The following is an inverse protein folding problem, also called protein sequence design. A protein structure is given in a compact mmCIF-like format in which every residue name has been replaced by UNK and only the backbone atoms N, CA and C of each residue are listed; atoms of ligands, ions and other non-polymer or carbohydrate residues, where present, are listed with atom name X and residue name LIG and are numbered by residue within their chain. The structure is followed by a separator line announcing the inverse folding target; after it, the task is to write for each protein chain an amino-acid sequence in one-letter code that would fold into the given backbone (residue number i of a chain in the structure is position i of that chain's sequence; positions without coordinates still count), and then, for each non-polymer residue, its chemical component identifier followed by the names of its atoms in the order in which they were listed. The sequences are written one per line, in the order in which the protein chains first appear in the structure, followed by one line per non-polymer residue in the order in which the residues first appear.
data_IF_368747995189
#
_entry.id   IF_368747995189
#
_cell.length_a   1.000
_cell.length_b   1.000
_cell.length_c   1.000
_cell.angle_alpha   90.00
_cell.angle_beta   90.00
_cell.angle_gamma   90.00
#
_symmetry.space_group_name_H-M   'P 1'
#
loop_
_entity.id
_entity.type
_entity.pdbx_description
1 polymer ?
#
# COMPACT_ATOMS: atom_id res chain seq x y z
N UNK A 1 -7.50 -18.36 -25.86
CA UNK A 1 -7.05 -19.30 -25.11
C UNK A 1 -7.60 -18.39 -23.34
N UNK A 2 -8.44 -19.25 -22.50
CA UNK A 2 -8.94 -19.25 -21.55
C UNK A 2 -7.36 -18.89 -20.81
N UNK A 3 -7.23 -17.95 -20.55
CA UNK A 3 -6.06 -17.19 -19.63
C UNK A 3 -6.27 -17.53 -18.33
N UNK A 4 -5.49 -18.04 -17.36
CA UNK A 4 -6.01 -18.12 -15.61
C UNK A 4 -4.71 -18.00 -15.10
N UNK A 5 -4.82 -17.03 -13.93
CA UNK A 5 -3.71 -16.85 -13.33
C UNK A 5 -3.97 -16.74 -11.21
N UNK A 6 -3.70 -17.51 -10.47
CA UNK A 6 -3.98 -17.65 -9.16
C UNK A 6 -3.19 -16.24 -8.67
N UNK A 7 -3.68 -15.28 -7.62
CA UNK A 7 -3.35 -14.20 -6.87
C UNK A 7 -3.50 -14.70 -5.28
N UNK A 8 -2.31 -14.71 -4.91
CA UNK A 8 -2.44 -15.12 -3.60
C UNK A 8 -1.99 -13.63 -2.64
N UNK A 9 -2.96 -12.85 -2.34
CA UNK A 9 -2.75 -11.45 -1.39
C UNK A 9 -2.54 -11.44 -0.06
N UNK A 10 -1.28 -10.67 0.56
CA UNK A 10 -0.98 -10.41 1.75
C UNK A 10 -2.23 -10.55 3.00
N UNK A 11 -3.54 -9.74 2.08
CA UNK A 11 -4.11 -9.33 3.15
C UNK A 11 -5.70 -9.21 2.22
N UNK A 12 -6.93 -8.97 2.51
CA UNK A 12 -7.68 -8.87 2.08
C UNK A 12 -7.77 -7.71 0.92
N UNK A 13 -8.11 -7.62 -0.59
CA UNK A 13 -7.85 -6.42 -1.29
C UNK A 13 -9.44 -5.63 -1.25
N UNK A 14 -10.04 -5.95 -0.29
CA UNK A 14 -11.04 -5.00 -0.31
C UNK A 14 -11.50 -5.05 1.51
N UNK A 15 -12.00 -4.11 2.08
CA UNK A 15 -12.17 -2.55 1.11
C UNK A 15 -10.97 -2.38 1.09
N UNK A 16 -10.81 -1.42 -0.92
CA UNK A 16 -9.40 -1.00 -0.91
C UNK A 16 -8.82 0.39 0.24
N UNK A 17 -9.10 0.44 1.30
CA UNK A 17 -8.99 1.65 2.19
C UNK A 17 -7.33 1.82 3.10
N UNK A 18 -6.33 1.45 2.07
CA UNK A 18 -5.26 1.63 2.63
C UNK A 18 -4.46 1.23 0.84
N UNK A 19 -3.19 1.50 1.14
CA UNK A 19 -2.34 1.96 -0.15
C UNK A 19 -1.99 0.15 -1.08
N UNK A 20 -1.82 -0.92 -0.07
CA UNK A 20 -1.95 -2.52 -0.11
C UNK A 20 -2.88 -2.98 -0.94
N UNK A 21 -4.02 -2.30 -0.18
CA UNK A 21 -4.94 -3.15 -0.53
C UNK A 21 -6.08 -2.59 -2.11
N UNK A 22 -5.84 -1.21 -2.39
CA UNK A 22 -5.88 -0.33 -3.19
C UNK A 22 -5.09 -1.15 -4.63
N UNK A 23 -3.74 -1.10 -4.22
CA UNK A 23 -2.41 -1.83 -5.28
C UNK A 23 -2.89 -3.37 -5.83
N UNK A 24 -3.46 -4.29 -4.74
CA UNK A 24 -3.74 -5.44 -5.10
C UNK A 24 -5.60 -5.21 -5.74
N UNK A 25 -6.26 -4.40 -5.19
CA UNK A 25 -7.67 -4.64 -5.66
C UNK A 25 -7.63 -4.02 -7.29
N UNK A 26 -6.91 -2.78 -7.74
CA UNK A 26 -6.83 -2.47 -8.67
C UNK A 26 -5.99 -3.37 -9.99
N UNK A 27 -4.93 -3.89 -9.36
CA UNK A 27 -4.71 -4.98 -10.34
C UNK A 27 -5.68 -5.94 -10.45
N UNK A 28 -6.02 -6.58 -9.53
CA UNK A 28 -7.03 -7.51 -9.74
C UNK A 28 -8.20 -6.87 -11.05
N UNK A 29 -8.61 -5.90 -10.86
CA UNK A 29 -9.42 -4.90 -11.56
C UNK A 29 -8.94 -5.09 -12.95
N UNK A 30 -7.64 -4.48 -13.38
CA UNK A 30 -6.92 -4.49 -14.38
C UNK A 30 -6.93 -5.70 -15.09
N UNK A 31 -6.43 -7.01 -14.22
CA UNK A 31 -6.28 -8.30 -15.37
C UNK A 31 -7.41 -8.75 -15.86
N UNK A 32 -8.86 -8.69 -14.81
CA UNK A 32 -10.06 -8.85 -14.95
C UNK A 32 -10.36 -8.16 -16.14
N UNK A 33 -10.47 -6.67 -16.29
CA UNK A 33 -10.91 -6.31 -17.83
C UNK A 33 -9.70 -6.53 -18.58
N UNK A 34 -8.45 -7.21 -18.55
CA UNK A 34 -7.81 -7.68 -19.75
C UNK A 34 -8.51 -9.28 -20.29
N UNK A 35 -9.16 -9.76 -19.59
CA UNK A 35 -10.02 -10.91 -19.62
C UNK A 35 -9.02 -12.66 -19.26
N UNK A 36 -8.28 -11.76 -18.09
CA UNK A 36 -7.26 -13.27 -17.43
C UNK A 36 -8.72 -13.46 -15.91
N UNK A 37 -8.96 -14.86 -16.04
CA UNK A 37 -9.68 -15.61 -14.85
C UNK A 37 -9.12 -15.50 -13.78
N UNK A 38 -9.32 -14.83 -13.04
CA UNK A 38 -8.61 -14.76 -11.65
C UNK A 38 -8.98 -16.02 -10.49
N UNK A 39 -8.37 -16.36 -9.93
CA UNK A 39 -8.30 -17.75 -9.09
C UNK A 39 -7.42 -16.78 -7.44
N UNK A 40 -8.46 -16.09 -7.12
CA UNK A 40 -7.90 -15.12 -5.99
C UNK A 40 -8.01 -15.69 -4.57
N UNK A 41 -6.78 -15.95 -3.69
CA UNK A 41 -6.36 -16.13 -2.58
C UNK A 41 -5.97 -15.36 -1.87
N UNK A 42 -6.44 -14.83 -0.42
CA UNK A 42 -5.98 -13.78 0.27
C UNK A 42 -6.23 -14.43 1.84
N UNK A 43 -5.09 -13.93 3.08
CA UNK A 43 -4.63 -14.00 3.97
C UNK A 43 -6.30 -13.20 4.81
N UNK A 44 -6.64 -13.71 5.83
CA UNK A 44 -7.80 -12.52 6.85
C UNK A 44 -7.30 -12.73 7.92
N UNK A 45 -7.66 -11.22 8.70
CA UNK A 45 -7.30 -10.67 9.98
C UNK A 45 -8.08 -10.43 10.60
N UNK A 46 -9.76 -9.86 10.10
CA UNK A 46 -10.60 -9.56 11.11
C UNK A 46 -11.62 -9.75 10.13
N UNK A 47 -13.11 -9.69 11.15
CA UNK A 47 -14.31 -10.01 9.86
C UNK A 47 -14.87 -9.06 9.00
N UNK A 48 -13.69 -8.73 8.14
CA UNK A 48 -13.99 -7.81 6.63
C UNK A 48 -14.79 -9.00 6.09
N UNK A 49 -15.93 -8.70 5.75
CA UNK A 49 -16.73 -9.56 4.57
C UNK A 49 -16.45 -9.41 3.98
N UNK A 50 -16.82 -10.51 2.92
CA UNK A 50 -16.37 -10.32 1.31
C UNK A 50 -17.58 -9.76 0.63
N UNK A 51 -16.97 -9.07 -0.35
CA UNK A 51 -17.93 -8.15 -1.08
C UNK A 51 -18.17 -8.73 -2.55
N UNK A 52 -19.42 -8.32 -3.43
CA UNK A 52 -19.47 -8.61 -4.39
C UNK A 52 -18.90 -8.18 -5.23
N UNK A 53 -18.16 -7.05 -5.23
CA UNK A 53 -16.65 -6.35 -6.10
C UNK A 53 -16.43 -7.79 -6.13
N UNK A 54 -15.55 -8.80 -5.46
CA UNK A 54 -14.66 -9.63 -5.90
C UNK A 54 -15.12 -10.65 -6.34
N UNK A 55 -16.48 -11.00 -6.49
CA UNK A 55 -17.06 -12.09 -6.73
C UNK A 55 -17.21 -11.95 -8.48
N UNK A 56 -17.36 -10.78 -8.30
CA UNK A 56 -17.66 -10.20 -9.92
C UNK A 56 -16.18 -10.52 -10.85
N UNK A 57 -15.51 -10.24 -10.45
CA UNK A 57 -13.64 -9.94 -11.20
C UNK A 57 -12.77 -10.92 -11.27
N UNK A 58 -13.12 -12.04 -9.90
CA UNK A 58 -12.76 -13.54 -9.94
C UNK A 58 -13.70 -14.65 -10.22
N UNK A 59 -12.65 -15.47 -10.87
CA UNK A 59 -13.40 -16.85 -11.20
C UNK A 59 -13.65 -17.67 -9.98
N UNK A 60 -13.23 -17.33 -8.84
CA UNK A 60 -13.13 -18.01 -7.09
C UNK A 60 -12.22 -16.90 -6.31
N UNK A 61 -12.96 -16.95 -4.94
CA UNK A 61 -12.35 -15.92 -4.06
C UNK A 61 -12.27 -17.07 -2.93
N UNK A 62 -10.94 -17.28 -2.29
CA UNK A 62 -10.77 -18.21 -1.00
C UNK A 62 -10.23 -17.34 -0.04
N UNK A 63 -10.74 -17.30 1.33
CA UNK A 63 -9.91 -16.61 2.14
C UNK A 63 -9.48 -17.28 3.59
N UNK A 64 -8.14 -17.70 3.80
CA UNK A 64 -7.34 -18.45 4.89
C UNK A 64 -7.00 -17.65 6.12
N UNK A 65 -7.00 -18.14 7.39
CA UNK A 65 -6.96 -17.86 8.46
C UNK A 65 -5.68 -17.56 8.54
N UNK A 66 -5.48 -16.65 9.27
CA UNK A 66 -3.68 -15.99 9.24
C UNK A 66 -3.31 -16.81 11.03
N UNK A 67 -2.10 -17.88 11.11
CA UNK A 67 -1.66 -18.12 12.00
C UNK A 67 -1.36 -16.99 13.21
N UNK A 68 -1.48 -17.37 14.42
CA UNK A 68 -1.46 -16.34 15.81
C UNK A 68 0.14 -16.67 15.92
N UNK A 69 0.29 -15.21 16.49
CA UNK A 69 1.83 -15.65 17.52
C UNK A 69 2.87 -16.32 18.03
N UNK A 70 1.68 -16.95 18.55
CA UNK A 70 2.29 -18.11 19.26
C UNK A 70 2.29 -19.65 18.43
N UNK A 71 2.23 -19.60 17.23
CA UNK A 71 2.22 -20.09 16.18
C UNK A 71 3.10 -20.21 15.30
N UNK A 72 3.28 -18.84 14.65
CA UNK A 72 4.05 -18.38 13.16
C UNK A 72 5.16 -17.29 14.10
N UNK A 73 5.60 -17.13 15.42
CA UNK A 73 6.77 -17.04 16.50
C UNK A 73 7.60 -18.15 16.51
N UNK A 74 7.43 -19.48 15.97
CA UNK A 74 8.06 -20.74 16.09
C UNK A 74 8.79 -20.91 14.93
N UNK A 75 10.16 -20.84 14.99
CA UNK A 75 11.48 -21.05 14.18
C UNK A 75 12.41 -19.90 14.16
N UNK A 76 12.61 -19.84 12.63
CA UNK A 76 13.97 -18.86 11.96
C UNK A 76 13.05 -18.26 10.49
N UNK A 77 12.18 -18.67 10.73
CA UNK A 77 11.36 -17.73 9.69
C UNK A 77 10.97 -16.56 10.21
N UNK A 78 10.47 -15.31 9.76
CA UNK A 78 10.22 -14.09 9.45
C UNK A 78 8.29 -14.39 9.98
N UNK A 79 7.96 -13.78 10.85
CA UNK A 79 6.88 -14.11 10.89
C UNK A 79 6.05 -14.01 10.22
N UNK A 80 5.88 -12.86 9.36
CA UNK A 80 4.98 -12.28 8.40
C UNK A 80 5.00 -13.51 7.18
N UNK A 81 5.94 -14.55 6.80
CA UNK A 81 5.56 -14.99 6.32
C UNK A 81 5.03 -16.75 6.87
N UNK A 82 5.71 -16.72 7.88
CA UNK A 82 5.36 -18.37 8.86
C UNK A 82 3.60 -17.88 9.18
N UNK A 83 3.38 -16.98 9.54
CA UNK A 83 1.57 -17.05 9.91
C UNK A 83 0.67 -16.79 8.51
N UNK A 84 1.74 -17.22 7.26
CA UNK A 84 0.82 -16.85 5.96
C UNK A 84 0.88 -18.58 5.43
N UNK A 85 1.48 -19.46 5.84
CA UNK A 85 2.08 -20.84 5.32
C UNK A 85 0.84 -21.95 5.85
N UNK A 86 -0.47 -22.01 4.47
CA UNK A 86 -1.94 -23.00 4.88
C UNK A 86 -1.88 -24.02 3.83
N UNK A 87 -2.23 -24.72 4.28
CA UNK A 87 -1.89 -26.58 3.30
C UNK A 87 -3.37 -26.35 2.41
N UNK A 88 -4.58 -26.09 2.76
CA UNK A 88 -5.39 -25.73 1.46
C UNK A 88 -5.39 -25.16 0.55
N UNK A 89 -4.78 -23.75 1.23
CA UNK A 89 -3.88 -23.16 -0.24
C UNK A 89 -2.81 -23.27 -0.96
N UNK A 90 -2.42 -24.35 -0.47
CA UNK A 90 -0.84 -25.15 -1.21
C UNK A 90 -1.80 -26.15 -2.79
N UNK A 91 -2.74 -27.05 -1.92
CA UNK A 91 -3.18 -28.22 -2.18
C UNK A 91 -4.56 -27.25 -3.39
N UNK A 92 -4.83 -26.34 -3.58
CA UNK A 92 -5.38 -25.26 -4.71
C UNK A 92 -4.56 -24.73 -5.46
N UNK A 93 -3.29 -24.77 -5.03
CA UNK A 93 -2.37 -23.55 -6.16
C UNK A 93 -1.62 -25.08 -6.69
N UNK A 94 -2.23 -26.19 -6.50
CA UNK A 94 -1.43 -27.24 -7.39
C UNK A 94 -2.56 -28.13 -7.74
N UNK A 95 -3.42 -27.48 -7.95
CA UNK A 95 -4.72 -28.23 -8.51
C UNK A 95 -4.89 -28.71 -10.13
N UNK A 96 -4.39 -26.98 -10.82
CA UNK A 96 -4.18 -27.32 -12.26
C UNK A 96 -2.98 -26.91 -12.38
N UNK A 97 -2.22 -26.26 -13.47
CA UNK A 97 -0.27 -25.72 -14.12
C UNK A 97 -1.36 -24.31 -13.81
N UNK A 98 -1.83 -23.87 -13.52
CA UNK A 98 -2.14 -21.95 -14.03
C UNK A 98 -0.74 -21.34 -13.35
N UNK A 99 -0.50 -19.94 -13.73
CA UNK A 99 0.79 -19.53 -13.15
C UNK A 99 -0.14 -19.17 -11.57
N UNK A 100 0.97 -18.26 -10.68
CA UNK A 100 1.02 -17.66 -9.73
C UNK A 100 1.47 -16.92 -9.74
N UNK A 101 0.68 -15.70 -8.86
CA UNK A 101 1.29 -14.27 -8.92
C UNK A 101 0.73 -14.43 -6.88
N UNK A 102 2.11 -14.07 -6.20
CA UNK A 102 2.11 -13.89 -4.68
C UNK A 102 2.68 -12.51 -4.09
N UNK A 103 1.20 -11.54 -3.47
CA UNK A 103 2.21 -10.24 -3.68
C UNK A 103 2.45 -10.28 -2.02
N UNK A 104 4.01 -9.71 -2.29
CA UNK A 104 5.10 -9.78 -1.10
C UNK A 104 5.76 -10.90 -1.05
N UNK A 105 7.02 -10.82 -0.16
CA UNK A 105 7.74 -12.08 0.65
C UNK A 105 6.43 -12.99 1.32
N UNK A 106 5.60 -12.08 2.12
CA UNK A 106 4.92 -12.74 3.01
C UNK A 106 4.01 -14.19 2.87
N UNK A 107 4.04 -14.14 0.91
CA UNK A 107 3.36 -15.30 0.48
C UNK A 107 4.12 -16.37 0.31
N UNK A 108 5.59 -15.93 0.55
CA UNK A 108 6.79 -16.69 -0.82
C UNK A 108 7.01 -18.20 0.58
N UNK A 109 6.32 -18.51 1.36
CA UNK A 109 6.74 -19.73 2.38
C UNK A 109 6.26 -20.81 2.08
N UNK A 110 5.43 -21.01 0.89
CA UNK A 110 5.23 -22.01 0.52
C UNK A 110 5.82 -22.69 -0.85
N UNK A 111 6.34 -21.53 -1.41
CA UNK A 111 7.18 -21.63 -2.85
C UNK A 111 7.59 -22.95 -3.19
N UNK A 112 8.51 -23.78 -2.26
CA UNK A 112 9.30 -24.61 -2.92
C UNK A 112 8.11 -26.11 -2.33
N UNK A 113 6.87 -25.78 -2.28
CA UNK A 113 5.84 -26.69 -2.37
C UNK A 113 5.08 -26.77 -3.57
N UNK A 114 5.11 -25.82 -3.89
CA UNK A 114 4.47 -25.67 -5.17
C UNK A 114 4.73 -26.28 -6.42
N UNK A 115 3.97 -27.04 -7.21
CA UNK A 115 4.48 -28.18 -7.98
C UNK A 115 5.53 -27.38 -9.27
N UNK A 116 6.63 -28.39 -9.45
CA UNK A 116 7.47 -27.72 -10.29
C UNK A 116 7.08 -27.47 -11.76
N UNK A 117 7.52 -26.56 -12.57
CA UNK A 117 7.05 -25.81 -13.67
C UNK A 117 5.90 -25.11 -13.59
N UNK A 118 4.88 -24.78 -12.54
CA UNK A 118 4.59 -23.46 -12.55
C UNK A 118 5.13 -22.42 -12.79
N UNK A 119 5.15 -21.32 -13.43
CA UNK A 119 5.47 -20.10 -13.63
C UNK A 119 4.86 -19.05 -12.32
N UNK A 120 5.53 -18.71 -11.21
CA UNK A 120 5.61 -18.03 -10.22
C UNK A 120 5.95 -16.80 -10.29
N UNK A 121 5.16 -15.87 -10.11
CA UNK A 121 5.85 -14.33 -9.94
C UNK A 121 5.50 -13.93 -8.07
N UNK A 122 7.07 -13.53 -7.85
CA UNK A 122 6.69 -12.98 -6.64
C UNK A 122 6.59 -11.28 -7.05
N UNK A 123 5.63 -10.38 -6.67
CA UNK A 123 5.19 -9.00 -6.69
C UNK A 123 6.00 -8.54 -5.35
N UNK A 124 7.21 -7.91 -5.10
CA UNK A 124 7.97 -7.45 -3.88
C UNK A 124 7.23 -5.79 -3.49
N UNK A 125 6.55 -5.25 -3.08
CA UNK A 125 6.10 -4.20 -2.64
C UNK A 125 7.19 -3.51 -1.37
N UNK A 126 7.84 -3.82 -0.28
CA UNK A 126 9.17 -2.89 -0.04
C UNK A 126 10.61 -3.83 -0.09
N UNK A 127 11.56 -3.64 0.15
CA UNK A 127 12.38 -4.10 1.32
C UNK A 127 12.06 -3.92 2.46
N UNK A 128 11.54 -5.39 2.91
CA UNK A 128 10.58 -5.69 4.31
C UNK A 128 11.74 -5.59 5.16
N UNK A 129 12.84 -5.71 5.44
CA UNK A 129 13.81 -6.22 6.32
C UNK A 129 14.83 -4.59 6.43
N UNK A 130 14.58 -3.69 5.75
CA UNK A 130 14.65 -2.29 5.70
C UNK A 130 13.36 -1.58 6.40
N UNK A 131 12.07 -1.90 5.75
CA UNK A 131 10.87 -1.61 6.26
C UNK A 131 11.04 -1.57 8.10
N UNK A 132 10.87 -2.84 8.54
CA UNK A 132 11.04 -3.34 9.83
C UNK A 132 12.25 -3.04 10.40
N UNK A 133 13.33 -2.31 9.89
CA UNK A 133 14.39 -2.09 10.08
C UNK A 133 14.05 -0.33 10.57
N UNK A 134 13.51 0.42 9.92
CA UNK A 134 12.74 1.83 10.00
C UNK A 134 11.65 1.76 11.20
N UNK A 135 10.60 0.88 11.37
CA UNK A 135 9.93 0.56 12.75
C UNK A 135 10.97 0.69 13.91
N UNK A 136 11.98 -0.31 14.25
CA UNK A 136 12.93 -0.37 15.13
C UNK A 136 13.15 0.95 15.38
N UNK A 137 13.73 1.48 13.98
CA UNK A 137 14.20 3.10 14.73
C UNK A 137 12.64 4.60 16.00
N UNK A 138 11.67 4.15 14.82
CA UNK A 138 11.13 4.91 15.30
C UNK A 138 9.80 4.80 16.29
N UNK A 139 9.85 3.23 17.12
CA UNK A 139 9.31 2.74 18.17
C UNK A 139 10.05 3.00 19.40
N UNK A 140 8.83 3.45 20.44
CA UNK A 140 9.49 3.72 21.38
C UNK A 140 9.78 2.73 22.75
N UNK A 141 8.00 1.79 22.44
CA UNK A 141 8.32 0.54 23.38
C UNK A 141 9.27 -0.17 23.03
N UNK A 142 10.11 -0.85 24.21
CA UNK A 142 11.79 -1.65 23.93
C UNK A 142 11.17 -2.86 23.80
N UNK A 143 9.71 -3.28 24.13
CA UNK A 143 9.12 -4.35 23.64
C UNK A 143 9.10 -5.15 21.90
N UNK A 144 8.14 -4.10 21.87
CA UNK A 144 8.03 -3.86 20.30
C UNK A 144 9.03 -3.44 19.57
N UNK A 145 9.92 -2.71 19.69
CA UNK A 145 11.73 -2.50 19.18
C UNK A 145 12.11 -3.54 19.08
N UNK A 146 12.36 -4.69 20.12
CA UNK A 146 13.32 -5.67 20.09
C UNK A 146 12.57 -6.25 18.99
N UNK A 147 11.48 -6.64 18.95
CA UNK A 147 10.36 -7.65 18.36
C UNK A 147 11.07 -7.06 17.05
N UNK A 148 10.50 -5.60 16.02
CA UNK A 148 10.88 -5.42 14.81
C UNK A 148 12.70 -5.24 14.71
N UNK A 149 13.89 -5.38 15.75
CA UNK A 149 14.99 -5.42 15.09
C UNK A 149 15.03 -7.11 14.74
N UNK A 150 14.13 -7.75 15.67
CA UNK A 150 14.34 -9.35 15.48
C UNK A 150 13.92 -9.93 13.89
N UNK A 151 12.72 -9.27 13.84
CA UNK A 151 12.55 -9.58 12.72
C UNK A 151 13.04 -9.30 11.25
N UNK A 152 13.26 -8.07 11.18
CA UNK A 152 14.13 -7.07 10.52
C UNK A 152 15.96 -8.37 10.15
N UNK A 153 16.08 -8.86 11.19
CA UNK A 153 17.13 -9.46 10.79
C UNK A 153 16.53 -11.08 10.11
N UNK A 154 15.72 -11.54 10.60
CA UNK A 154 15.26 -12.98 10.65
C UNK A 154 14.86 -12.11 8.63
N UNK A 155 14.36 -11.53 8.50
CA UNK A 155 13.67 -10.89 7.00
C UNK A 155 15.11 -10.71 6.29
N UNK A 156 16.07 -10.20 6.53
CA UNK A 156 17.64 -10.05 5.74
C UNK A 156 17.85 -11.26 5.22
N UNK A 157 17.71 -12.28 6.22
CA UNK A 157 18.49 -13.79 5.57
C UNK A 157 17.12 -14.33 4.83
N UNK A 158 15.79 -14.12 5.47
CA UNK A 158 15.00 -14.92 4.66
C UNK A 158 14.95 -14.23 3.19
N UNK A 159 15.22 -13.34 2.70
CA UNK A 159 15.26 -12.39 1.54
C UNK A 159 16.28 -12.93 0.98
N UNK A 160 17.25 -13.69 1.39
CA UNK A 160 18.14 -14.06 0.80
C UNK A 160 18.25 -15.61 0.42
N UNK A 161 17.46 -16.32 0.67
CA UNK A 161 16.90 -17.52 0.64
C UNK A 161 15.95 -17.72 -0.06
N UNK A 162 14.78 -17.04 -1.01
CA UNK A 162 14.22 -16.31 -1.76
C UNK A 162 15.11 -17.53 -3.18
N UNK A 163 13.77 -18.00 -3.44
CA UNK A 163 14.48 -18.84 -4.80
C UNK A 163 14.10 -18.04 -6.03
N UNK A 164 15.46 -18.21 -6.74
CA UNK A 164 16.00 -18.25 -8.06
C UNK A 164 15.34 -18.39 -9.26
N UNK A 165 14.64 -19.32 -9.09
CA UNK A 165 13.93 -19.92 -10.39
C UNK A 165 12.37 -19.32 -10.55
N UNK A 166 12.14 -18.32 -10.01
CA UNK A 166 10.60 -17.49 -9.97
C UNK A 166 10.72 -16.57 -10.58
N UNK A 167 9.99 -15.29 -11.11
CA UNK A 167 9.89 -13.70 -11.47
C UNK A 167 9.78 -12.98 -10.35
N UNK A 168 10.49 -11.95 -10.12
CA UNK A 168 10.55 -10.57 -9.37
C UNK A 168 9.84 -9.27 -9.85
N UNK A 169 8.82 -8.99 -9.53
CA UNK A 169 8.02 -7.90 -10.04
C UNK A 169 7.76 -6.87 -8.94
N UNK A 170 9.21 -5.37 -9.16
CA UNK A 170 9.50 -4.87 -7.65
C UNK A 170 8.14 -3.26 -8.22
N UNK A 171 7.49 -2.74 -6.78
CA UNK A 171 7.09 -1.81 -7.16
C UNK A 171 7.94 -0.58 -6.77
N UNK A 172 9.11 -0.48 -6.61
CA UNK A 172 10.11 0.44 -6.46
C UNK A 172 11.23 -0.01 -7.45
N UNK A 173 11.55 0.79 -7.96
CA UNK A 173 12.90 0.51 -9.56
C UNK A 173 13.93 0.29 -8.32
N UNK A 174 14.10 1.00 -7.13
CA UNK A 174 15.77 0.77 -6.34
C UNK A 174 15.47 -0.51 -5.55
N UNK A 175 14.40 -1.33 -5.29
CA UNK A 175 14.52 -2.57 -4.74
C UNK A 175 14.60 -4.27 -5.33
N UNK A 176 14.98 -3.40 -6.76
CA UNK A 176 15.39 -4.63 -7.59
C UNK A 176 16.62 -5.44 -7.47
N UNK A 177 17.18 -4.48 -7.15
CA UNK A 177 18.93 -5.55 -7.12
C UNK A 177 18.82 -6.24 -5.62
N UNK A 178 17.81 -6.52 -5.05
CA UNK A 178 18.18 -7.43 -3.45
C UNK A 178 17.12 -8.57 -4.54
N UNK A 179 16.57 -8.87 -4.98
CA UNK A 179 15.66 -9.66 -5.01
C UNK A 179 15.80 -10.67 -6.68
N UNK A 180 16.42 -10.70 -6.91
CA UNK A 180 16.63 -11.70 -8.00
C UNK A 180 18.08 -11.16 -8.88
N UNK A 181 17.95 -11.98 -10.12
CA UNK A 181 19.06 -11.43 -11.09
C UNK A 181 18.42 -10.58 -12.40
N UNK A 182 19.33 -9.58 -12.84
CA UNK A 182 18.98 -8.68 -14.11
C UNK A 182 17.77 -9.41 -14.92
N UNK A 183 17.87 -10.95 -15.16
CA UNK A 183 17.00 -11.81 -16.44
C UNK A 183 15.70 -12.18 -15.72
N UNK A 184 15.40 -11.79 -14.25
CA UNK A 184 14.07 -12.46 -13.68
C UNK A 184 13.54 -11.77 -12.88
N UNK A 185 14.21 -10.18 -12.73
CA UNK A 185 13.65 -9.18 -11.86
C UNK A 185 13.43 -7.87 -12.97
N UNK A 186 11.90 -7.32 -12.57
CA UNK A 186 11.61 -6.03 -13.60
C UNK A 186 10.69 -5.17 -12.52
N UNK A 187 10.30 -3.40 -13.14
CA UNK A 187 9.89 -3.32 -12.25
C UNK A 187 8.37 -3.05 -12.68
N UNK A 188 7.60 -3.05 -12.05
CA UNK A 188 6.23 -3.57 -12.14
C UNK A 188 5.49 -2.38 -11.14
N UNK A 189 5.06 -1.00 -11.69
CA UNK A 189 4.31 -0.13 -10.36
C UNK A 189 3.11 -0.45 -9.77
N UNK A 190 2.83 0.51 -8.44
CA UNK A 190 1.41 0.82 -7.96
C UNK A 190 0.25 0.65 -9.15
N UNK A 191 -0.63 -0.31 -8.95
CA UNK A 191 -2.08 -0.57 -9.85
C UNK A 191 -2.85 0.83 -9.28
N UNK A 192 -3.59 1.69 -9.90
CA UNK A 192 -4.10 2.91 -9.12
C UNK A 192 -5.82 3.05 -9.98
N UNK A 193 -6.70 3.77 -9.02
CA UNK A 193 -7.63 4.44 -9.35
C UNK A 193 -7.70 4.76 -10.49
N UNK A 194 -6.92 5.87 -11.13
CA UNK A 194 -6.91 7.01 -11.67
C UNK A 194 -6.17 6.97 -13.13
N UNK A 195 -6.92 6.86 -14.02
CA UNK A 195 -6.29 6.26 -15.45
C UNK A 195 -6.44 7.73 -16.35
N UNK A 196 -7.10 8.36 -16.10
CA UNK A 196 -7.40 9.53 -16.57
C UNK A 196 -7.92 10.99 -15.92
N UNK A 197 -7.15 12.09 -16.23
CA UNK A 197 -6.74 13.12 -15.72
C UNK A 197 -8.46 13.68 -16.03
N UNK A 198 -9.15 14.45 -14.79
CA UNK A 198 -10.53 15.12 -14.76
C UNK A 198 -10.08 15.98 -13.43
N UNK A 199 -8.89 16.87 -13.65
CA UNK A 199 -8.48 18.47 -13.18
C UNK A 199 -10.04 19.34 -13.58
N UNK A 200 -10.11 19.82 -12.75
CA UNK A 200 -11.12 21.24 -12.99
C UNK A 200 -10.24 22.51 -12.90
N UNK A 201 -9.99 22.81 -14.84
CA UNK A 201 -9.80 24.25 -14.21
C UNK A 201 -10.22 25.92 -13.47
N UNK A 202 -9.96 26.65 -13.45
CA UNK A 202 -10.50 28.12 -12.90
C UNK A 202 -9.77 28.28 -11.35
N UNK A 203 -10.27 28.73 -9.83
CA UNK A 203 -10.21 28.91 -8.70
C UNK A 203 -10.65 27.80 -7.77
N UNK A 204 -10.49 27.41 -6.81
CA UNK A 204 -10.75 26.81 -5.77
C UNK A 204 -10.66 27.21 -4.52
N UNK A 205 -11.76 26.85 -3.96
CA UNK A 205 -11.89 28.04 -2.50
C UNK A 205 -11.13 27.85 -0.76
N UNK A 206 -10.91 26.54 -1.14
CA UNK A 206 -9.35 26.24 0.00
C UNK A 206 -8.99 25.33 -0.26
N UNK A 207 -7.22 25.33 0.60
CA UNK A 207 -6.19 24.03 0.48
C UNK A 207 -6.58 23.15 0.96
N UNK A 208 -6.76 21.86 0.82
CA UNK A 208 -7.03 20.47 1.08
C UNK A 208 -5.22 20.03 1.79
N UNK A 209 -5.43 19.11 2.72
CA UNK A 209 -4.21 17.69 2.87
C UNK A 209 -5.22 16.51 2.87
N UNK A 210 -4.74 15.58 2.78
CA UNK A 210 -5.39 14.28 2.79
C UNK A 210 -4.53 13.06 3.27
N UNK A 211 -5.28 12.13 4.11
CA UNK A 211 -4.53 10.95 3.98
C UNK A 211 -5.13 9.87 4.72
N UNK A 212 -4.65 8.71 5.31
CA UNK A 212 -5.01 8.20 6.23
C UNK A 212 -3.91 8.48 7.37
N UNK A 213 -5.42 9.69 8.69
CA UNK A 213 -4.61 9.84 9.78
C UNK A 213 -4.43 9.51 11.15
N UNK A 214 -4.72 8.13 11.09
CA UNK A 214 -4.11 7.18 11.95
C UNK A 214 -2.59 6.48 11.42
N UNK A 215 -1.95 7.13 10.66
CA UNK A 215 -0.83 6.86 10.27
C UNK A 215 0.20 7.91 11.16
N UNK A 216 0.93 7.91 12.13
CA UNK A 216 1.80 8.94 12.67
C UNK A 216 2.59 9.91 11.67
N UNK A 217 2.76 9.62 10.95
CA UNK A 217 3.49 10.28 9.14
C UNK A 217 2.18 11.13 8.96
N UNK A 218 1.44 10.80 8.39
CA UNK A 218 0.31 11.71 7.96
C UNK A 218 -0.19 12.49 8.88
N UNK A 219 -0.56 12.20 10.02
CA UNK A 219 -0.70 13.26 11.61
C UNK A 219 0.32 14.02 11.60
N UNK A 220 1.57 13.98 11.54
CA UNK A 220 2.70 14.87 11.77
C UNK A 220 2.61 16.16 10.90
N UNK A 221 2.51 15.57 9.23
CA UNK A 221 1.96 16.32 8.44
C UNK A 221 0.82 17.48 8.47
N UNK A 222 0.12 16.59 8.80
CA UNK A 222 -1.31 17.39 9.31
C UNK A 222 -1.21 18.83 10.35
N UNK A 223 -0.62 18.18 11.42
CA UNK A 223 -0.24 19.25 12.96
C UNK A 223 0.94 19.74 12.41
N UNK A 224 1.72 19.75 11.58
CA UNK A 224 2.61 20.87 10.77
C UNK A 224 2.19 21.63 10.32
N UNK A 225 1.08 21.57 9.29
CA UNK A 225 0.75 22.53 8.63
C UNK A 225 -0.23 23.47 9.25
N UNK A 226 -0.58 23.12 9.95
CA UNK A 226 -2.09 24.12 11.31
C UNK A 226 -0.67 24.62 12.44
N UNK A 227 0.05 23.97 12.63
CA UNK A 227 0.85 24.86 13.58
C UNK A 227 1.94 26.14 12.97
N UNK A 228 2.47 25.64 12.12
CA UNK A 228 3.64 26.28 11.37
C UNK A 228 3.24 27.55 9.97
N UNK A 229 2.31 26.78 9.02
CA UNK A 229 1.81 27.36 7.81
C UNK A 229 0.35 28.15 8.40
N UNK A 230 -0.39 27.37 8.61
CA UNK A 230 -1.95 28.04 8.59
C UNK A 230 -2.33 28.53 9.79
N UNK A 231 -1.55 28.67 10.75
CA UNK A 231 -1.58 29.70 12.09
C UNK A 231 -1.34 30.93 11.71
N UNK A 232 -0.05 31.28 10.68
CA UNK A 232 -0.03 32.29 10.17
C UNK A 232 -0.76 33.12 8.95
N UNK A 233 -0.93 32.38 8.33
CA UNK A 233 -2.32 32.62 7.10
C UNK A 233 -3.48 32.36 7.56
N UNK A 234 -4.14 33.02 6.94
CA UNK A 234 -6.26 33.19 6.83
C UNK A 234 -6.17 32.57 5.84
N UNK A 235 -6.07 31.28 5.01
CA UNK A 235 -6.51 30.78 3.87
C UNK A 235 -7.57 29.72 4.14
N UNK A 236 -8.56 29.34 3.85
CA UNK A 236 -9.42 28.49 4.10
C UNK A 236 -8.15 27.19 4.04
N UNK A 237 -8.56 26.15 5.16
CA UNK A 237 -7.75 24.80 5.40
C UNK A 237 -8.37 23.45 5.44
N UNK A 238 -8.73 22.68 4.51
CA UNK A 238 -9.33 21.40 5.25
C UNK A 238 -8.33 20.47 5.49
N UNK A 239 -8.53 19.70 6.57
CA UNK A 239 -7.90 18.18 6.61
C UNK A 239 -8.98 17.11 6.39
N UNK A 240 -8.56 16.29 5.46
CA UNK A 240 -9.61 15.28 5.21
C UNK A 240 -8.93 14.06 5.56
N UNK A 241 -9.51 13.09 6.07
CA UNK A 241 -8.82 11.44 6.50
C UNK A 241 -9.60 10.80 7.40
N UNK A 242 -9.09 9.36 7.27
CA UNK A 242 -9.28 8.03 7.91
C UNK A 242 -9.01 8.36 9.76
N UNK A 243 -9.87 8.01 10.26
CA UNK A 243 -9.60 8.13 12.17
C UNK A 243 -8.04 8.86 12.59
N UNK A 244 -9.07 10.42 12.15
CA UNK A 244 -7.76 11.13 12.72
C UNK A 244 -7.57 11.11 14.78
N UNK A 245 -6.68 11.58 15.24
CA UNK A 245 -6.62 11.59 16.43
C UNK A 245 -7.57 12.71 17.21
N UNK A 246 -7.85 12.64 18.63
CA UNK A 246 -8.47 13.85 19.57
C UNK A 246 -7.40 15.17 19.48
N UNK A 247 -6.12 15.07 19.79
CA UNK A 247 -5.20 15.76 19.34
C UNK A 247 -5.16 16.91 17.87
N UNK A 248 -5.53 15.89 16.72
CA UNK A 248 -5.27 16.83 15.46
C UNK A 248 -7.06 17.89 15.78
N UNK A 249 -8.26 16.72 16.06
CA UNK A 249 -9.09 17.42 16.13
C UNK A 249 -9.62 18.40 16.98
N UNK A 250 -8.35 18.79 18.06
CA UNK A 250 -8.25 19.64 19.16
C UNK A 250 -7.58 20.91 18.53
N UNK A 251 -6.72 20.63 17.47
CA UNK A 251 -5.84 21.84 17.09
C UNK A 251 -6.37 22.39 15.29
N UNK A 252 -7.36 21.19 14.80
CA UNK A 252 -8.09 21.71 13.70
C UNK A 252 -9.10 22.76 13.86
N UNK A 253 -9.34 23.11 15.24
CA UNK A 253 -10.72 23.75 15.32
C UNK A 253 -10.06 25.29 16.39
N UNK A 254 -8.46 25.13 16.31
CA UNK A 254 -8.11 26.54 17.37
C UNK A 254 -8.24 27.39 16.15
N UNK A 255 -8.51 27.44 14.54
CA UNK A 255 -8.37 28.62 14.00
C UNK A 255 -9.78 28.35 12.66
N UNK A 256 -10.42 29.76 13.20
CA UNK A 256 -11.88 29.80 12.24
C UNK A 256 -12.03 29.40 10.80
N UNK A 257 -10.68 29.71 10.29
CA UNK A 257 -10.45 29.63 8.67
C UNK A 257 -9.84 27.96 8.04
N UNK A 258 -10.07 26.69 9.73
CA UNK A 258 -9.44 25.62 9.71
C UNK A 258 -10.73 24.53 9.92
N UNK A 259 -10.60 23.56 8.72
CA UNK A 259 -11.62 22.24 8.94
C UNK A 259 -11.19 21.10 8.69
N UNK A 260 -11.65 20.00 9.87
CA UNK A 260 -11.36 18.62 9.72
C UNK A 260 -12.69 17.75 9.37
N UNK A 261 -12.12 16.90 8.08
CA UNK A 261 -13.30 16.02 7.86
C UNK A 261 -13.07 14.73 7.90
N UNK A 262 -13.51 13.96 8.65
CA UNK A 262 -12.95 12.41 9.79
C UNK A 262 -13.67 11.64 8.74
N UNK A 263 -12.69 10.47 8.99
CA UNK A 263 -13.19 9.18 7.52
C UNK A 263 -14.24 9.72 6.60
N UNK A 264 -14.13 10.35 5.78
CA UNK A 264 -14.37 10.47 4.13
C UNK A 264 -14.77 9.54 3.72
N UNK A 265 -16.03 9.39 2.97
CA UNK A 265 -16.62 8.62 1.98
C UNK A 265 -15.52 8.85 0.66
N UNK A 266 -15.18 7.57 -0.02
CA UNK A 266 -14.44 7.74 -1.50
C UNK A 266 -14.89 8.91 -2.03
N UNK A 267 -16.27 8.65 -2.48
CA UNK A 267 -16.68 9.88 -3.54
C UNK A 267 -16.22 11.33 -2.78
N UNK A 268 -16.52 11.78 -1.40
CA UNK A 268 -16.44 13.12 -0.90
C UNK A 268 -14.67 12.99 -0.95
N UNK A 269 -13.92 12.29 -0.27
CA UNK A 269 -12.95 12.76 -0.72
C UNK A 269 -12.26 13.12 -1.92
N UNK A 270 -13.05 12.54 -2.96
CA UNK A 270 -12.55 12.88 -4.31
C UNK A 270 -13.06 14.24 -4.84
N UNK A 271 -14.32 14.17 -4.04
CA UNK A 271 -14.82 15.68 -4.25
C UNK A 271 -14.18 16.82 -3.57
N UNK A 272 -13.17 16.60 -2.54
CA UNK A 272 -12.54 17.57 -1.63
C UNK A 272 -11.43 17.89 -2.33
N UNK A 273 -10.88 16.59 -3.10
CA UNK A 273 -9.75 16.75 -3.48
C UNK A 273 -9.51 17.71 -5.29
N UNK A 274 -10.55 17.66 -5.86
CA UNK A 274 -11.23 18.11 -6.95
C UNK A 274 -11.54 19.61 -6.37
N UNK A 275 -12.26 19.78 -5.51
CA UNK A 275 -12.84 21.55 -5.46
C UNK A 275 -11.90 22.37 -4.17
N UNK A 276 -10.61 21.62 -3.77
CA UNK A 276 -9.64 22.29 -3.36
C UNK A 276 -9.10 22.92 -4.47
N UNK A 277 -8.10 24.08 -4.38
CA UNK A 277 -7.49 24.89 -5.57
C UNK A 277 -5.87 24.54 -5.06
N UNK A 278 -5.52 24.09 -3.69
CA UNK A 278 -4.26 23.73 -3.70
C UNK A 278 -4.41 22.57 -2.49
N UNK A 279 -3.84 21.35 -3.38
CA UNK A 279 -3.52 20.04 -2.40
C UNK A 279 -2.11 20.37 -1.77
N UNK A 280 -1.92 20.45 -0.78
CA UNK A 280 -0.76 20.74 -0.22
C UNK A 280 -0.26 19.49 0.53
N UNK A 281 0.80 18.51 0.66
CA UNK A 281 1.01 17.25 0.21
C UNK A 281 2.78 17.29 0.93
N UNK A 282 2.68 17.80 2.33
CA UNK A 282 4.00 17.50 2.55
C UNK A 282 4.36 16.08 2.89
N UNK A 283 5.75 15.64 3.08
CA UNK A 283 6.18 14.04 3.71
C UNK A 283 7.08 14.36 4.60
N UNK A 284 7.48 13.88 5.96
CA UNK A 284 8.61 13.89 6.51
C UNK A 284 9.19 12.13 6.62
N UNK A 285 8.33 11.72 5.40
CA UNK A 285 9.21 10.11 5.38
C UNK A 285 9.30 9.82 3.44
N UNK A 286 10.37 9.19 3.08
CA UNK A 286 10.61 9.22 1.45
C UNK A 286 9.59 7.64 1.32
N UNK A 287 8.96 7.05 2.14
CA UNK A 287 8.53 5.27 2.22
C UNK A 287 6.69 5.51 1.96
N UNK A 288 6.73 4.26 1.15
CA UNK A 288 5.73 3.87 0.85
C UNK A 288 4.46 4.61 -0.26
N UNK A 289 3.72 3.90 -1.28
CA UNK A 289 3.17 4.92 -2.29
C UNK A 289 2.46 5.52 -1.95
N UNK A 290 2.99 6.73 -2.92
CA UNK A 290 1.93 7.94 -3.02
C UNK A 290 1.20 8.31 -3.02
N UNK A 291 0.07 7.67 -3.16
CA UNK A 291 -1.21 7.48 -3.88
C UNK A 291 -1.99 9.03 -3.61
N UNK A 292 -2.13 9.57 -2.38
CA UNK A 292 -2.19 10.95 -2.24
C UNK A 292 -2.05 11.93 -3.13
N UNK A 293 -0.43 12.26 -3.55
CA UNK A 293 0.27 12.69 -4.51
C UNK A 293 -0.68 12.12 -5.91
N UNK A 294 -0.61 11.22 -6.20
CA UNK A 294 -1.22 10.88 -7.47
C UNK A 294 -2.73 11.17 -7.78
N UNK A 295 -3.62 11.07 -6.95
CA UNK A 295 -5.21 11.41 -6.44
C UNK A 295 -5.26 13.02 -7.19
N UNK A 296 -4.47 13.73 -5.99
CA UNK A 296 -3.91 15.28 -6.31
C UNK A 296 -3.81 15.80 -7.70
N UNK A 297 -2.96 14.95 -8.26
CA UNK A 297 -1.81 15.16 -10.00
C UNK A 297 -3.48 14.65 -10.87
N UNK A 298 -3.97 13.43 -10.36
CA UNK A 298 -5.13 12.83 -11.50
C UNK A 298 -6.89 14.05 -11.41
N UNK A 299 -6.63 14.68 -10.06
CA UNK A 299 -7.74 15.33 -10.08
C UNK A 299 -8.42 16.38 -9.35
N UNK A 300 -6.81 16.94 -8.51
CA UNK A 300 -6.97 18.56 -7.85
C UNK A 300 -6.50 19.18 -9.32
N UNK A 301 -6.30 20.61 -8.80
CA UNK A 301 -5.87 21.83 -9.56
C UNK A 301 -4.28 21.90 -9.25
N UNK A 302 -4.10 21.98 -8.29
CA UNK A 302 -2.66 22.68 -8.12
C UNK A 302 -2.42 21.71 -6.94
N UNK A 303 -0.85 21.54 -6.65
CA UNK A 303 -0.49 20.41 -5.62
C UNK A 303 1.03 21.14 -5.35
N UNK A 304 0.81 21.23 -3.80
CA UNK A 304 2.50 21.93 -3.64
C UNK A 304 3.20 20.50 -2.64
N UNK A 305 4.39 20.24 -2.80
CA UNK A 305 4.87 19.10 -2.25
C UNK A 305 6.47 19.35 -2.10
N UNK A 306 6.91 18.57 -1.27
CA UNK A 306 8.16 19.18 -1.11
C UNK A 306 9.10 17.62 -1.18
N UNK A 307 10.60 17.48 -1.90
CA UNK A 307 11.33 16.43 -2.43
C UNK A 307 11.00 15.16 -1.62
N UNK A 308 10.57 14.91 -0.21
CA UNK A 308 11.19 13.78 0.11
C UNK A 308 9.50 13.05 -0.26
N UNK A 309 7.83 14.10 -0.72
CA UNK A 309 7.16 13.38 -1.12
C UNK A 309 7.31 12.87 -2.46
N UNK A 310 8.30 13.41 -3.32
CA UNK A 310 8.35 13.21 -4.71
C UNK A 310 9.81 12.20 -4.82
N UNK A 311 10.38 11.95 -4.28
CA UNK A 311 11.26 10.36 -4.14
C UNK A 311 11.26 9.27 -4.08
N UNK A 312 11.80 8.85 -4.60
CA UNK A 312 11.24 7.45 -5.62
C UNK A 312 10.05 7.61 -6.81
N UNK A 313 9.63 8.40 -6.87
CA UNK A 313 8.67 8.11 -7.76
C UNK A 313 8.71 8.74 -9.11
N UNK A 314 9.67 9.26 -9.76
CA UNK A 314 9.78 9.89 -11.13
C UNK A 314 9.90 10.96 -11.32
N UNK A 315 8.57 11.62 -10.05
CA UNK A 315 7.74 12.66 -10.36
C UNK A 315 8.66 13.88 -9.94
N UNK A 316 9.91 13.77 -9.41
CA UNK A 316 10.49 15.05 -9.41
C UNK A 316 11.28 16.15 -9.89
N UNK A 317 11.40 15.34 -11.25
CA UNK A 317 11.91 17.05 -12.64
C UNK A 317 10.53 16.96 -13.19
N UNK A 318 9.59 16.53 -12.82
CA UNK A 318 8.16 17.27 -13.78
C UNK A 318 7.54 17.87 -12.89
N UNK A 319 7.58 18.16 -11.63
CA UNK A 319 6.42 19.07 -10.55
C UNK A 319 7.89 20.26 -10.46
N UNK A 320 7.44 21.50 -11.47
CA UNK A 320 8.55 22.73 -11.73
C UNK A 320 8.27 23.12 -9.70
N UNK A 321 9.22 23.68 -9.36
CA UNK A 321 9.64 24.40 -8.41
C UNK A 321 9.04 26.06 -9.04
N UNK A 322 8.24 26.85 -9.15
CA UNK A 322 7.73 28.24 -9.21
C UNK A 322 7.65 28.50 -8.20
#
# INVERSE_FOLDING_TARGET
MNRHLHIVCLDAPWPADYGGAIDMFYKIKALSKAGIRIHLHYFQYNDREITDDLNQLCESVEAYPRKTAREGLRGHQPYIVASRNNEALLDNLNRDDYPVLLEGIHCTGMVSQIRKGKKIMVRVHNLESAYYRNLAKAERSWIKKFYFRRESRLLEKYEKTLPQDVFYASINHDDLPHFGTALNSFHLPAFIPFQHIKSETGIGNFCLYHGNLSVPENEKAALWLLQHVFSKIRVPFVIAGKKPSKRLEKMAHLCQHTCLVADPKPQEMDDLVRKAHINILPAFSTTGVKLKLLHALYRGRHCVVNPEMTSGTGLGSSLSHR
#
